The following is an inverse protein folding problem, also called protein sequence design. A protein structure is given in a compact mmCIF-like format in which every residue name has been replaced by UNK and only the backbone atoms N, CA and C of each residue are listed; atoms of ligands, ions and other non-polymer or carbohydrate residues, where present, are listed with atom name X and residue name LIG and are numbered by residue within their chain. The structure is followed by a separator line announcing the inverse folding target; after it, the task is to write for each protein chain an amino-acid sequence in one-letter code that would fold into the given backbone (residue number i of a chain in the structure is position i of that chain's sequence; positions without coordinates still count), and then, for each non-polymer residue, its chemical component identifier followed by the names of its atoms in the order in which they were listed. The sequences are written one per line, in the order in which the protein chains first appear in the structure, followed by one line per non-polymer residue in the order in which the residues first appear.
data_IF_894280905331
#
_entry.id   IF_894280905331
#
_cell.length_a   1.000
_cell.length_b   1.000
_cell.length_c   1.000
_cell.angle_alpha   90.00
_cell.angle_beta   90.00
_cell.angle_gamma   90.00
#
_symmetry.space_group_name_H-M   'P 1'
#
loop_
_entity.id
_entity.type
_entity.pdbx_description
1 polymer ?
#
# COMPACT_ATOMS: atom_id res chain seq x y z
N UNK A 1 14.92 -11.89 -15.31
CA UNK A 1 16.16 -11.85 -14.39
C UNK A 1 16.30 -10.30 -13.73
N UNK A 2 15.31 -9.22 -14.18
CA UNK A 2 15.49 -8.34 -14.05
C UNK A 2 14.72 -8.11 -12.56
N UNK A 3 13.79 -8.70 -12.41
CA UNK A 3 12.82 -8.56 -11.30
C UNK A 3 14.31 -9.33 -9.94
N UNK A 4 14.68 -10.56 -10.64
CA UNK A 4 15.77 -10.98 -9.31
C UNK A 4 16.53 -9.91 -8.80
N UNK A 5 17.28 -8.97 -9.91
CA UNK A 5 17.87 -7.87 -9.87
C UNK A 5 17.41 -7.14 -9.02
N UNK A 6 16.25 -6.58 -9.35
CA UNK A 6 15.69 -5.71 -8.13
C UNK A 6 15.24 -6.75 -6.45
N UNK A 7 15.06 -7.74 -6.28
CA UNK A 7 15.25 -8.30 -4.61
C UNK A 7 16.61 -7.76 -4.42
N UNK A 8 17.68 -8.52 -5.38
CA UNK A 8 19.10 -8.52 -5.08
C UNK A 8 19.35 -6.54 -4.54
N UNK A 9 18.93 -5.66 -5.13
CA UNK A 9 18.87 -4.46 -4.75
C UNK A 9 18.01 -4.38 -3.60
N UNK A 10 16.73 -4.42 -3.16
CA UNK A 10 15.82 -4.76 -2.07
C UNK A 10 17.13 -4.37 -0.66
N UNK A 11 17.41 -6.03 -1.04
CA UNK A 11 18.58 -6.31 -0.43
C UNK A 11 19.47 -5.39 0.13
N UNK A 12 20.72 -4.82 -0.72
CA UNK A 12 21.70 -4.24 -0.87
C UNK A 12 21.45 -3.05 -0.19
N UNK A 13 20.00 -2.05 -0.26
CA UNK A 13 19.85 -0.95 0.38
C UNK A 13 19.06 -1.22 1.25
N UNK A 14 18.34 -2.19 1.96
CA UNK A 14 18.02 -2.31 3.23
C UNK A 14 16.65 -1.82 3.06
N UNK A 15 15.97 -2.40 1.95
CA UNK A 15 14.26 -2.85 1.89
C UNK A 15 14.14 -4.18 2.18
N UNK A 16 13.63 -4.14 3.20
CA UNK A 16 13.21 -5.74 4.14
C UNK A 16 11.78 -6.22 3.63
N UNK A 17 10.78 -5.62 2.82
CA UNK A 17 9.82 -5.43 2.75
C UNK A 17 9.03 -5.11 1.03
N UNK A 18 8.54 -5.89 0.54
CA UNK A 18 7.95 -6.27 -0.44
C UNK A 18 6.51 -6.29 -0.26
N UNK A 19 5.35 -5.80 -1.34
CA UNK A 19 4.23 -5.94 -1.39
C UNK A 19 3.53 -5.75 -3.08
N UNK A 20 3.28 -6.62 -2.79
CA UNK A 20 2.14 -6.76 -4.31
C UNK A 20 1.20 -6.20 -3.96
N UNK A 21 0.83 -4.71 -4.75
CA UNK A 21 -0.28 -4.05 -4.66
C UNK A 21 -1.62 -4.59 -4.55
N UNK A 22 -1.57 -5.58 -5.94
CA UNK A 22 -3.18 -6.23 -6.61
C UNK A 22 -2.79 -7.35 -6.74
N UNK A 23 -3.21 -8.58 -6.17
CA UNK A 23 -3.59 -9.90 -6.49
C UNK A 23 -3.63 -10.38 -7.87
N UNK A 24 -5.52 -9.26 -7.99
CA UNK A 24 -5.61 -9.27 -8.87
C UNK A 24 -6.85 -7.79 -9.15
N UNK A 25 -6.63 -7.10 -10.53
CA UNK A 25 -7.79 -6.40 -10.66
C UNK A 25 -8.18 -6.71 -11.87
N UNK A 26 -9.69 -6.60 -11.69
CA UNK A 26 -10.96 -6.57 -12.77
C UNK A 26 -10.55 -8.29 -12.88
N UNK A 27 -10.10 -7.97 -14.34
CA UNK A 27 -9.77 -9.98 -15.04
C UNK A 27 -8.19 -9.54 -15.38
N UNK A 28 -7.39 -9.08 -14.31
CA UNK A 28 -6.09 -9.40 -14.67
C UNK A 28 -5.50 -9.87 -13.41
N UNK A 29 -4.73 -10.72 -12.98
CA UNK A 29 -3.59 -11.15 -12.18
C UNK A 29 -2.30 -11.52 -12.17
N UNK A 30 -1.86 -11.26 -10.99
CA UNK A 30 -0.28 -11.45 -10.96
C UNK A 30 -0.08 -12.74 -10.93
N UNK A 31 -0.81 -14.03 -11.32
CA UNK A 31 -0.16 -15.34 -11.14
C UNK A 31 -1.86 -16.02 -12.11
N UNK A 32 -1.86 -17.45 -12.91
CA UNK A 32 -3.21 -17.81 -13.39
C UNK A 32 -4.39 -18.29 -12.26
N UNK A 33 -5.07 -17.17 -11.97
CA UNK A 33 -5.59 -17.17 -11.30
C UNK A 33 -7.46 -17.77 -11.82
N UNK A 34 -7.75 -19.03 -11.21
CA UNK A 34 -9.19 -19.38 -11.70
C UNK A 34 -10.23 -18.56 -10.84
N UNK A 35 -10.09 -17.69 -9.98
CA UNK A 35 -10.89 -16.60 -9.04
C UNK A 35 -11.19 -15.35 -10.17
N UNK A 36 -9.89 -15.13 -10.60
CA UNK A 36 -9.99 -13.67 -11.16
C UNK A 36 -9.74 -14.00 -12.78
N UNK A 37 -10.34 -15.65 -13.64
CA UNK A 37 -10.21 -15.76 -14.54
C UNK A 37 -9.54 -15.47 -15.73
N UNK A 38 -8.07 -15.61 -15.06
CA UNK A 38 -6.73 -14.65 -15.58
C UNK A 38 -5.75 -15.89 -15.52
N UNK A 39 -6.04 -17.38 -16.45
CA UNK A 39 -5.32 -18.61 -16.41
C UNK A 39 -4.30 -18.59 -17.04
N UNK A 40 -3.97 -17.66 -17.91
CA UNK A 40 -2.96 -17.71 -19.13
C UNK A 40 -1.49 -16.65 -18.69
N UNK A 41 -1.76 -16.15 -18.02
CA UNK A 41 -0.34 -15.06 -17.22
C UNK A 41 0.43 -15.98 -16.51
N UNK A 42 1.79 -15.27 -16.35
CA UNK A 42 2.92 -15.41 -16.09
C UNK A 42 2.80 -15.29 -14.20
N UNK A 43 2.97 -16.61 -13.93
CA UNK A 43 2.94 -16.76 -12.49
C UNK A 43 4.26 -15.96 -11.66
N UNK A 44 3.67 -14.08 -11.65
CA UNK A 44 4.94 -13.78 -11.00
C UNK A 44 4.48 -13.25 -9.22
N UNK A 45 3.88 -13.80 -8.86
CA UNK A 45 3.42 -14.29 -7.38
C UNK A 45 4.49 -15.21 -6.92
N UNK A 46 4.48 -16.34 -7.93
CA UNK A 46 5.47 -17.66 -7.35
C UNK A 46 7.37 -16.75 -7.37
N UNK A 47 7.05 -15.85 -8.74
CA UNK A 47 8.55 -15.64 -8.66
C UNK A 47 9.21 -14.35 -7.78
N UNK A 48 8.21 -12.96 -7.33
CA UNK A 48 8.00 -12.30 -6.18
C UNK A 48 8.33 -13.39 -4.84
N UNK A 49 7.32 -14.38 -4.63
CA UNK A 49 8.33 -14.98 -3.63
C UNK A 49 9.28 -15.90 -3.05
N UNK A 50 10.16 -16.19 -4.47
CA UNK A 50 11.22 -16.84 -4.02
C UNK A 50 11.48 -15.73 -4.32
N UNK A 51 12.31 -14.56 -5.18
CA UNK A 51 12.96 -14.10 -5.15
C UNK A 51 12.95 -12.97 -3.71
N UNK A 52 11.92 -12.93 -2.92
CA UNK A 52 11.82 -12.18 -1.42
C UNK A 52 12.36 -12.97 -0.42
N UNK A 53 11.74 -14.50 -1.19
CA UNK A 53 12.89 -15.47 0.66
C UNK A 53 14.27 -15.93 0.55
N UNK A 54 14.81 -15.44 -1.45
CA UNK A 54 16.51 -15.88 -1.98
C UNK A 54 16.93 -14.27 -0.95
N UNK A 55 16.30 -13.63 -1.16
CA UNK A 55 17.17 -12.22 -0.35
C UNK A 55 17.04 -11.71 0.83
N UNK A 56 15.95 -12.44 1.74
CA UNK A 56 15.56 -11.95 3.57
C UNK A 56 14.44 -10.56 2.91
N UNK A 57 13.64 -10.65 2.10
CA UNK A 57 12.85 -9.88 1.44
C UNK A 57 11.27 -10.31 2.25
N UNK A 58 10.43 -9.87 3.32
CA UNK A 58 8.82 -10.20 3.48
C UNK A 58 8.16 -9.79 2.62
N UNK A 59 6.98 -10.78 1.96
CA UNK A 59 6.31 -9.86 1.20
C UNK A 59 4.76 -10.05 1.55
N UNK A 60 3.97 -9.01 1.56
CA UNK A 60 2.91 -8.85 1.86
C UNK A 60 2.45 -8.86 0.47
N UNK A 61 1.01 -9.24 0.18
CA UNK A 61 0.14 -10.24 -0.88
C UNK A 61 -0.78 -9.51 -0.93
N UNK A 62 -1.29 -8.58 -1.89
CA UNK A 62 -2.12 -8.20 -2.05
C UNK A 62 -3.61 -8.58 -2.29
N UNK A 63 -4.54 -8.56 -2.16
CA UNK A 63 -6.12 -9.18 -2.31
C UNK A 63 -6.56 -8.61 -3.76
N UNK A 64 -7.38 -9.26 -4.23
CA UNK A 64 -8.32 -8.65 -5.56
C UNK A 64 -8.90 -8.05 -5.57
N UNK A 65 -8.54 -6.99 -6.36
CA UNK A 65 -9.95 -5.72 -6.47
C UNK A 65 -10.48 -6.25 -7.58
N UNK A 66 -11.93 -6.53 -7.65
CA UNK A 66 -13.35 -6.48 -8.43
C UNK A 66 -13.14 -5.24 -9.68
N UNK A 67 -13.04 -4.04 -8.71
CA UNK A 67 -13.36 -2.82 -9.77
C UNK A 67 -14.72 -2.24 -9.18
N UNK A 68 -15.77 -3.21 -8.29
CA UNK A 68 -16.94 -2.63 -8.23
C UNK A 68 -16.67 -1.17 -7.36
N UNK A 69 -15.83 -0.82 -6.31
CA UNK A 69 -15.56 0.13 -5.60
C UNK A 69 -15.41 1.12 -6.01
N UNK A 70 -14.73 1.77 -7.54
CA UNK A 70 -14.14 2.42 -8.34
C UNK A 70 -15.75 2.64 -9.38
N UNK A 71 -16.50 1.87 -9.53
CA UNK A 71 -17.98 2.40 -9.81
C UNK A 71 -18.65 2.64 -8.70
N UNK A 72 -18.60 3.07 -7.64
CA UNK A 72 -19.30 3.56 -6.56
C UNK A 72 -20.20 3.00 -6.00
N UNK A 73 -20.20 1.74 -6.07
CA UNK A 73 -21.33 0.91 -5.82
C UNK A 73 -20.31 0.15 -4.05
N UNK A 74 -20.63 0.82 -3.54
CA UNK A 74 -20.02 0.62 -2.05
C UNK A 74 -20.95 -0.68 -1.36
N UNK A 75 -22.42 -0.33 -1.93
CA UNK A 75 -23.29 -1.31 -1.04
C UNK A 75 -22.76 -2.58 -1.55
N UNK A 76 -22.00 -2.93 -2.76
CA UNK A 76 -22.27 -4.15 -3.21
C UNK A 76 -21.07 -5.27 -2.14
N UNK A 77 -20.73 -4.26 -1.16
CA UNK A 77 -19.23 -4.41 -0.03
C UNK A 77 -18.97 -6.10 -0.14
N UNK A 78 -20.60 -6.56 0.13
CA UNK A 78 -20.57 -8.52 0.60
C UNK A 78 -20.00 -9.38 -0.60
N UNK A 79 -20.04 -8.80 -1.80
CA UNK A 79 -19.45 -9.34 -3.31
C UNK A 79 -18.13 -9.04 -3.36
N UNK A 80 -17.70 -8.02 -2.91
CA UNK A 80 -16.34 -7.78 -2.63
C UNK A 80 -15.56 -9.29 -1.70
N UNK A 81 -16.15 -9.14 -0.47
CA UNK A 81 -15.80 -9.66 0.40
C UNK A 81 -15.74 -11.90 -0.28
N UNK A 82 -16.95 -11.97 -0.57
CA UNK A 82 -16.69 -13.34 -1.38
C UNK A 82 -16.11 -13.43 -2.55
N UNK A 83 -15.52 -12.93 -3.68
CA UNK A 83 -14.58 -12.76 -4.46
C UNK A 83 -13.36 -12.82 -3.64
N UNK A 84 -12.88 -12.10 -2.59
CA UNK A 84 -11.69 -12.00 -2.01
C UNK A 84 -11.83 -13.83 -1.15
N UNK A 85 -13.09 -13.67 -0.47
CA UNK A 85 -12.44 -15.47 0.42
C UNK A 85 -11.99 -16.11 -0.36
N UNK A 86 -12.84 -16.44 -1.84
CA UNK A 86 -12.42 -17.09 -2.42
C UNK A 86 -9.99 -17.39 -3.43
N UNK A 87 -10.81 -15.74 -3.08
CA UNK A 87 -9.00 -15.37 -4.16
C UNK A 87 -8.50 -15.75 -2.82
N UNK A 88 -8.26 -15.70 -1.66
CA UNK A 88 -7.47 -15.50 -0.70
C UNK A 88 -6.74 -17.26 -0.15
N UNK A 89 -8.39 -18.10 -0.40
CA UNK A 89 -8.11 -19.56 -0.45
C UNK A 89 -7.25 -20.18 -1.44
N UNK A 90 -7.04 -19.60 -2.90
CA UNK A 90 -6.20 -20.26 -3.91
C UNK A 90 -5.16 -19.39 -3.45
N UNK A 91 -4.68 -18.26 -2.76
CA UNK A 91 -3.12 -17.59 -2.95
C UNK A 91 -2.94 -18.92 -1.94
N UNK A 92 -3.30 -18.66 -0.62
CA UNK A 92 -3.14 -19.98 0.45
C UNK A 92 -2.76 -21.34 0.29
N UNK A 93 -3.56 -21.53 -0.79
CA UNK A 93 -3.59 -23.56 -1.06
C UNK A 93 -2.09 -23.04 -2.23
N UNK A 94 -1.67 -21.96 -2.79
CA UNK A 94 -0.90 -22.26 -4.03
C UNK A 94 0.65 -21.87 -2.95
N UNK A 95 0.37 -20.78 -2.10
CA UNK A 95 1.85 -19.94 -1.89
C UNK A 95 1.52 -19.71 -0.43
N UNK A 96 0.88 -20.45 0.82
CA UNK A 96 0.57 -20.11 1.70
C UNK A 96 1.64 -20.95 2.91
N UNK A 97 2.69 -22.11 1.89
CA UNK A 97 4.02 -22.23 2.73
C UNK A 97 4.96 -21.73 2.48
N UNK A 98 5.32 -20.62 1.73
CA UNK A 98 6.36 -19.65 1.20
C UNK A 98 6.50 -19.00 2.44
N UNK A 99 8.19 -18.91 3.21
CA UNK A 99 8.39 -17.88 4.04
C UNK A 99 8.86 -16.90 3.89
N UNK A 100 8.37 -16.56 2.51
CA UNK A 100 8.69 -14.78 2.55
C UNK A 100 7.10 -14.31 2.81
N UNK A 101 6.25 -15.37 2.51
CA UNK A 101 4.74 -15.11 2.69
C UNK A 101 4.56 -14.57 3.53
N UNK A 102 4.98 -13.14 4.34
CA UNK A 102 4.97 -12.35 5.38
C UNK A 102 3.14 -12.04 6.14
N UNK A 103 2.33 -11.31 5.16
CA UNK A 103 1.73 -10.48 5.49
C UNK A 103 0.40 -9.92 3.96
N UNK A 104 -0.60 -9.73 4.46
CA UNK A 104 -1.96 -9.10 3.46
C UNK A 104 -1.92 -7.92 3.31
N UNK A 105 -2.33 -7.54 2.12
CA UNK A 105 -2.62 -6.18 2.48
C UNK A 105 -3.84 -5.85 1.34
N UNK A 106 -4.75 -5.03 2.27
CA UNK A 106 -6.13 -4.87 1.40
C UNK A 106 -5.82 -3.30 0.73
N UNK A 107 -5.77 -3.93 -0.74
CA UNK A 107 -5.88 -2.74 -1.67
C UNK A 107 -6.72 -1.84 -1.93
N UNK A 108 -7.94 -2.11 -1.39
CA UNK A 108 -9.24 -0.72 -1.66
C UNK A 108 -8.94 -0.10 -0.68
N UNK A 109 -7.87 0.91 -0.95
CA UNK A 109 -7.39 2.44 -0.69
C UNK A 109 -8.77 3.72 -1.18
N UNK A 110 -8.19 4.52 0.12
CA UNK A 110 -9.81 5.59 0.80
C UNK A 110 -9.32 6.31 1.17
N UNK A 111 -9.98 7.46 0.97
CA UNK A 111 -9.16 9.09 2.11
C UNK A 111 -10.50 9.42 3.10
N UNK A 112 -11.64 8.68 2.63
CA UNK A 112 -12.78 9.57 3.84
C UNK A 112 -13.24 7.92 3.93
N UNK A 113 -14.40 8.25 5.08
CA UNK A 113 -15.49 7.28 5.63
C UNK A 113 -16.45 6.99 4.48
N UNK A 114 -16.71 5.91 4.44
CA UNK A 114 -17.84 5.69 3.49
C UNK A 114 -18.22 4.17 4.27
N UNK A 115 -19.81 3.84 4.32
CA UNK A 115 -19.72 2.94 5.31
C UNK A 115 -19.50 1.37 4.68
N UNK A 116 -19.71 1.33 3.11
CA UNK A 116 -19.60 -0.05 2.61
C UNK A 116 -17.71 -0.33 2.35
N UNK A 117 -17.08 0.60 2.52
CA UNK A 117 -15.76 0.46 2.36
C UNK A 117 -14.98 -0.38 4.09
N UNK A 118 -15.70 0.59 4.94
CA UNK A 118 -15.42 -0.29 6.52
C UNK A 118 -15.99 -1.38 6.45
N UNK A 119 -17.28 -1.86 5.97
CA UNK A 119 -17.95 -3.21 6.30
C UNK A 119 -17.18 -3.61 5.51
N UNK A 120 -16.34 -3.43 4.92
CA UNK A 120 -15.59 -4.50 4.05
C UNK A 120 -14.34 -4.81 4.08
N UNK A 121 -13.63 -3.71 4.83
CA UNK A 121 -12.66 -3.42 5.85
C UNK A 121 -12.57 -5.01 6.85
N UNK A 122 -13.48 -4.49 7.78
CA UNK A 122 -13.86 -5.33 8.86
C UNK A 122 -14.02 -7.08 8.41
N UNK A 123 -14.84 -7.31 7.60
CA UNK A 123 -15.53 -8.12 7.75
C UNK A 123 -13.89 -9.17 6.31
N UNK A 124 -13.24 -8.43 5.54
CA UNK A 124 -12.24 -9.10 4.69
C UNK A 124 -10.96 -9.39 5.79
N UNK A 125 -10.79 -8.58 6.61
CA UNK A 125 -9.39 -8.77 7.84
C UNK A 125 -10.04 -9.56 8.41
N UNK A 126 -10.90 -9.82 9.25
CA UNK A 126 -11.64 -10.27 10.56
C UNK A 126 -11.48 -12.22 9.49
N UNK A 127 -11.69 -12.02 8.08
CA UNK A 127 -11.72 -13.40 7.58
C UNK A 127 -9.87 -13.76 7.24
N UNK A 128 -8.68 -12.71 7.11
CA UNK A 128 -7.98 -12.91 6.84
C UNK A 128 -6.78 -13.66 8.61
N UNK A 129 -7.36 -12.89 9.54
CA UNK A 129 -7.03 -13.46 10.71
C UNK A 129 -7.42 -14.66 11.19
N UNK A 130 -8.90 -15.40 10.76
CA UNK A 130 -9.23 -16.55 10.94
C UNK A 130 -8.47 -17.41 10.01
N UNK A 131 -8.09 -17.09 8.97
CA UNK A 131 -7.33 -18.33 8.07
C UNK A 131 -6.07 -18.18 8.55
N UNK A 132 -5.48 -17.13 9.05
CA UNK A 132 -3.73 -16.57 8.98
C UNK A 132 -3.68 -15.94 10.27
N UNK A 133 -4.09 -16.27 11.19
CA UNK A 133 -3.79 -15.49 12.10
C UNK A 133 -2.50 -14.86 12.72
N UNK A 134 -1.43 -15.64 12.65
CA UNK A 134 -0.05 -14.77 12.83
C UNK A 134 0.62 -13.86 11.76
N UNK A 135 -0.54 -13.53 10.55
CA UNK A 135 0.04 -12.92 9.11
C UNK A 135 -0.33 -11.19 9.59
N UNK A 136 -0.05 -10.27 9.70
CA UNK A 136 -0.35 -9.27 9.99
C UNK A 136 -0.83 -8.59 8.40
N UNK A 137 -2.00 -7.27 9.04
CA UNK A 137 -2.98 -7.21 7.70
C UNK A 137 -2.88 -5.78 7.18
N UNK A 138 -2.43 -5.40 6.11
CA UNK A 138 -1.81 -3.33 5.88
C UNK A 138 -2.83 -3.22 5.35
N UNK A 139 -3.03 -1.44 5.30
CA UNK A 139 -4.08 -0.78 4.66
C UNK A 139 -2.86 0.38 3.99
N UNK A 140 -3.39 1.18 2.93
CA UNK A 140 -3.07 2.39 2.40
C UNK A 140 -3.62 3.52 2.13
N UNK A 141 -4.49 3.88 2.66
CA UNK A 141 -5.45 5.12 2.82
C UNK A 141 -4.60 6.37 2.70
N UNK A 142 -5.54 7.35 1.72
CA UNK A 142 -4.81 8.89 1.34
C UNK A 142 -5.10 10.08 2.03
N UNK A 143 -4.91 11.23 2.20
CA UNK A 143 -5.39 12.30 2.44
C UNK A 143 -6.37 12.64 1.49
N UNK A 144 -7.37 13.37 2.11
CA UNK A 144 -8.36 13.78 0.86
C UNK A 144 -8.15 15.27 1.30
N UNK A 145 -7.24 16.01 0.17
CA UNK A 145 -7.12 17.01 -0.03
C UNK A 145 -7.18 17.57 -1.32
N UNK A 146 -6.93 18.90 -1.80
CA UNK A 146 -6.80 19.75 -2.73
C UNK A 146 -5.87 19.48 -3.63
N UNK A 147 -4.58 18.22 -3.25
CA UNK A 147 -3.89 17.86 -4.71
C UNK A 147 -4.95 16.58 -5.20
N UNK A 148 -6.04 15.81 -4.29
CA UNK A 148 -6.49 14.55 -5.20
C UNK A 148 -8.12 14.69 -5.33
N UNK A 149 -8.70 15.80 -4.50
CA UNK A 149 -9.83 16.40 -4.73
C UNK A 149 -10.01 18.09 -4.69
N UNK A 150 -9.58 18.84 -6.17
CA UNK A 150 -10.01 19.69 -6.43
C UNK A 150 -11.02 20.69 -5.42
N UNK A 151 -11.75 20.06 -5.60
CA UNK A 151 -12.95 20.42 -4.71
C UNK A 151 -12.60 20.88 -3.15
N UNK A 152 -11.41 19.85 -2.52
CA UNK A 152 -11.04 20.19 -1.25
C UNK A 152 -9.93 21.05 -1.31
N UNK A 153 -9.56 22.12 -1.91
CA UNK A 153 -8.90 22.92 -1.69
C UNK A 153 -8.74 24.08 -0.40
N UNK A 154 -9.48 23.84 0.79
CA UNK A 154 -9.33 24.15 1.75
C UNK A 154 -8.64 23.39 2.80
N UNK A 155 -8.03 23.74 3.96
CA UNK A 155 -7.58 22.47 5.01
C UNK A 155 -8.54 22.14 5.79
N UNK A 156 -8.89 21.06 5.32
CA UNK A 156 -9.95 20.23 6.15
C UNK A 156 -10.17 20.49 7.19
N UNK A 157 -10.67 20.03 8.25
CA UNK A 157 -10.85 20.53 9.63
C UNK A 157 -10.45 19.32 10.31
N UNK A 158 -9.83 19.56 11.19
CA UNK A 158 -8.73 17.99 11.28
C UNK A 158 -9.65 17.49 13.21
N UNK A 159 -10.42 18.07 13.34
CA UNK A 159 -10.94 17.27 14.27
C UNK A 159 -12.29 15.81 13.87
N UNK A 160 -12.54 16.56 12.66
CA UNK A 160 -13.47 16.04 11.88
C UNK A 160 -12.80 14.95 10.95
N UNK A 161 -11.78 15.21 10.37
CA UNK A 161 -10.68 14.32 9.80
C UNK A 161 -10.56 13.26 11.17
N UNK A 162 -9.99 13.27 11.94
CA UNK A 162 -10.02 12.68 12.96
C UNK A 162 -11.37 11.50 13.66
N UNK A 163 -12.35 12.15 13.55
CA UNK A 163 -13.54 11.75 13.79
C UNK A 163 -13.91 10.36 12.70
N UNK A 164 -14.03 10.93 11.43
CA UNK A 164 -14.09 9.98 10.61
C UNK A 164 -13.20 8.93 10.70
N UNK A 165 -11.91 9.00 10.88
CA UNK A 165 -10.68 7.71 11.23
C UNK A 165 -10.67 6.84 12.39
N UNK A 166 -11.53 7.93 13.19
CA UNK A 166 -11.90 6.74 14.76
C UNK A 166 -12.94 5.61 13.89
N UNK A 167 -13.86 6.32 13.65
CA UNK A 167 -14.99 5.62 13.05
C UNK A 167 -14.54 4.53 11.86
N UNK A 168 -13.45 5.07 10.98
CA UNK A 168 -13.14 3.94 9.87
C UNK A 168 -12.27 2.92 10.55
N UNK A 169 -11.64 3.06 11.36
CA UNK A 169 -10.26 2.18 12.13
C UNK A 169 -10.83 1.65 13.40
N UNK A 170 -11.57 2.05 14.63
CA UNK A 170 -11.58 1.83 15.94
C UNK A 170 -12.35 0.85 16.36
N UNK A 171 -13.33 0.23 15.17
CA UNK A 171 -13.77 -0.86 15.31
C UNK A 171 -13.48 -1.82 15.06
N UNK A 172 -12.47 -2.25 14.19
CA UNK A 172 -11.45 -3.08 13.52
C UNK A 172 -10.22 -3.02 14.03
N UNK A 173 -10.28 -4.36 14.84
CA UNK A 173 -9.03 -4.79 15.47
C UNK A 173 -8.16 -5.51 14.70
N UNK A 174 -8.85 -6.17 13.40
CA UNK A 174 -8.25 -6.68 12.33
C UNK A 174 -7.07 -6.72 11.50
N UNK A 175 -6.89 -5.09 11.68
CA UNK A 175 -6.15 -3.93 10.89
C UNK A 175 -4.81 -4.24 11.64
N UNK A 176 -3.67 -4.41 11.53
CA UNK A 176 -2.50 -4.08 11.71
C UNK A 176 -1.52 -2.73 11.88
N UNK A 177 -1.83 -2.22 10.39
CA UNK A 177 -0.70 -1.95 9.60
C UNK A 177 -1.46 -0.37 8.96
N UNK A 178 -1.28 0.61 8.86
CA UNK A 178 -1.80 1.80 8.11
C UNK A 178 -1.06 3.18 7.87
N UNK A 179 -0.95 2.33 6.06
CA UNK A 179 0.34 3.08 5.46
C UNK A 179 0.16 4.50 5.01
N UNK A 180 -0.31 5.53 5.33
CA UNK A 180 -1.22 6.48 4.58
C UNK A 180 0.15 7.81 3.32
N UNK A 181 -0.71 7.41 2.39
CA UNK A 181 0.34 8.48 1.01
C UNK A 181 0.32 9.27 0.93
N UNK A 182 1.84 10.16 1.42
CA UNK A 182 1.97 11.08 1.68
C UNK A 182 2.04 12.08 0.30
N UNK A 183 2.00 11.91 -0.46
CA UNK A 183 1.83 12.57 -1.76
C UNK A 183 0.41 13.01 -1.91
N UNK A 184 -0.99 12.76 -1.28
CA UNK A 184 -1.84 13.14 -1.16
C UNK A 184 -2.17 14.20 -0.57
N UNK A 185 -1.64 14.81 0.25
CA UNK A 185 -1.55 16.36 0.86
C UNK A 185 -0.39 17.18 0.68
N UNK A 186 -0.50 18.71 0.57
CA UNK A 186 0.71 19.51 0.51
C UNK A 186 1.53 18.59 1.34
N UNK A 187 2.61 19.43 1.34
CA UNK A 187 3.98 19.34 1.81
C UNK A 187 3.68 19.91 3.51
N UNK A 188 3.49 21.15 3.00
CA UNK A 188 2.88 22.04 4.79
C UNK A 188 1.95 21.43 5.76
N UNK A 189 1.06 20.70 4.52
CA UNK A 189 -0.15 19.95 5.27
C UNK A 189 0.66 18.94 6.13
N UNK A 190 1.39 17.81 5.31
CA UNK A 190 1.65 17.00 6.02
C UNK A 190 2.03 16.51 7.45
N UNK A 191 2.56 17.71 8.31
CA UNK A 191 2.69 17.43 9.66
C UNK A 191 1.36 17.48 10.42
N UNK A 192 0.51 18.49 10.01
CA UNK A 192 -0.73 17.87 11.05
C UNK A 192 -1.63 17.23 10.79
N UNK A 193 -1.38 15.95 9.41
CA UNK A 193 -1.91 14.91 9.02
C UNK A 193 -1.56 14.31 9.78
N UNK A 194 0.12 13.69 9.83
CA UNK A 194 0.60 12.93 10.45
C UNK A 194 0.06 13.13 12.61
N UNK A 195 0.45 14.16 12.91
CA UNK A 195 0.06 14.38 14.58
C UNK A 195 -1.29 13.64 14.56
N UNK A 196 -2.10 13.72 13.83
CA UNK A 196 -3.38 13.51 13.59
C UNK A 196 -3.80 11.76 13.72
N UNK A 197 -3.42 11.45 12.48
CA UNK A 197 -3.78 9.95 12.03
C UNK A 197 -2.76 9.12 12.99
N UNK A 198 -1.36 9.37 14.02
CA UNK A 198 -0.60 9.20 15.02
C UNK A 198 -1.30 8.68 16.48
N UNK A 199 -2.29 9.66 16.59
CA UNK A 199 -3.38 10.05 17.29
C UNK A 199 -4.65 8.83 17.47
N UNK A 200 -4.70 8.75 16.30
CA UNK A 200 -5.92 7.77 15.37
C UNK A 200 -5.21 5.95 15.40
N UNK A 201 -4.82 6.29 15.35
CA UNK A 201 -3.59 4.58 15.09
C UNK A 201 -3.57 4.14 16.51
N UNK A 202 -2.62 5.44 17.30
CA UNK A 202 -2.61 4.67 18.71
C UNK A 202 -4.05 4.48 19.30
N UNK A 203 -4.35 5.37 19.14
CA UNK A 203 -6.46 4.98 20.25
C UNK A 203 -7.17 3.54 19.76
N UNK A 204 -6.41 3.44 18.35
CA UNK A 204 -7.30 1.81 17.69
C UNK A 204 -6.02 1.06 17.75
N UNK A 205 -4.69 0.90 18.23
CA UNK A 205 -3.74 -0.27 18.17
C UNK A 205 -3.49 -0.69 17.25
N UNK A 206 -2.99 0.25 16.33
CA UNK A 206 -2.43 0.25 15.01
C UNK A 206 -1.35 0.43 14.84
N UNK A 207 -0.60 -0.20 14.02
CA UNK A 207 0.73 0.41 13.56
C UNK A 207 1.09 1.47 12.81
N UNK A 208 1.44 2.48 12.79
CA UNK A 208 1.12 3.38 11.91
C UNK A 208 2.81 3.66 10.54
N UNK A 209 2.00 3.22 9.41
CA UNK A 209 3.52 3.40 8.28
C UNK A 209 3.42 4.69 7.56
N UNK A 210 4.57 5.41 6.97
CA UNK A 210 4.24 5.86 6.00
C UNK A 210 4.56 5.51 4.40
N UNK A 211 3.73 5.62 3.57
CA UNK A 211 3.61 5.40 2.02
C UNK A 211 3.97 6.44 1.58
N UNK A 212 5.24 6.52 1.19
CA UNK A 212 6.26 7.69 0.57
C UNK A 212 6.12 7.59 -0.81
N UNK A 213 5.26 8.15 -1.51
CA UNK A 213 5.25 8.37 -3.03
C UNK A 213 6.69 9.20 -3.49
N UNK A 214 7.38 8.07 -4.54
CA UNK A 214 8.62 8.64 -5.15
C UNK A 214 8.06 8.80 -6.26
N UNK A 215 7.12 9.30 -6.73
CA UNK A 215 6.97 10.21 -7.74
C UNK A 215 6.07 11.31 -7.63
N UNK A 216 5.92 12.05 -8.58
CA UNK A 216 5.63 13.75 -8.44
C UNK A 216 3.97 13.93 -9.05
N UNK A 217 3.44 14.61 -8.49
CA UNK A 217 2.03 14.93 -8.96
C UNK A 217 1.93 16.13 -9.08
N UNK A 218 3.06 17.02 -9.30
CA UNK A 218 3.02 18.69 -9.79
C UNK A 218 3.50 18.87 -11.10
N UNK A 219 3.79 17.66 -12.06
CA UNK A 219 3.95 17.87 -13.33
C UNK A 219 2.92 18.02 -14.19
N UNK A 220 2.43 18.43 -15.44
CA UNK A 220 1.57 18.02 -16.07
C UNK A 220 1.31 16.31 -16.53
N UNK A 221 2.58 15.92 -16.97
CA UNK A 221 3.29 14.41 -16.86
C UNK A 221 2.55 13.73 -15.56
N UNK A 222 1.47 12.69 -15.52
CA UNK A 222 0.97 12.10 -14.53
C UNK A 222 2.31 9.94 -15.05
N UNK A 223 2.97 9.98 -14.29
CA UNK A 223 3.71 10.86 -13.14
C UNK A 223 5.29 10.45 -14.00
N UNK A 224 6.09 11.50 -13.57
CA UNK A 224 7.63 10.86 -13.49
C UNK A 224 8.05 11.15 -11.73
N UNK A 225 9.25 10.31 -11.92
CA UNK A 225 10.16 10.18 -10.41
C UNK A 225 10.05 11.64 -9.53
N UNK A 226 10.12 11.60 -8.13
CA UNK A 226 9.87 12.96 -7.74
C UNK A 226 11.58 13.32 -7.88
N UNK A 227 11.70 14.80 -6.61
CA UNK A 227 12.84 15.45 -6.97
C UNK A 227 13.39 14.92 -6.05
N UNK A 228 14.77 14.54 -5.51
CA UNK A 228 15.26 14.04 -4.34
C UNK A 228 15.08 14.61 -3.32
N UNK A 229 15.22 16.32 -3.02
CA UNK A 229 15.56 17.13 -2.08
C UNK A 229 13.41 16.96 -0.96
N UNK A 230 12.68 16.91 -2.14
CA UNK A 230 11.17 16.72 -1.63
C UNK A 230 10.85 15.33 -1.70
N UNK A 231 11.70 13.92 -1.67
CA UNK A 231 12.04 12.97 -1.40
C UNK A 231 12.61 13.11 0.14
N UNK A 232 13.61 13.65 0.39
CA UNK A 232 14.39 14.23 1.92
C UNK A 232 13.58 14.73 2.55
N UNK A 233 12.86 15.88 1.99
CA UNK A 233 12.15 16.31 3.34
C UNK A 233 10.70 15.60 3.85
N UNK A 234 9.81 14.82 2.72
CA UNK A 234 9.20 14.06 3.09
C UNK A 234 9.24 13.24 4.47
N UNK A 235 10.39 12.50 4.14
CA UNK A 235 10.94 11.28 4.90
C UNK A 235 11.16 12.32 6.31
N UNK A 236 11.77 13.37 6.13
CA UNK A 236 12.54 14.02 7.63
C UNK A 236 10.91 14.26 8.17
N UNK A 237 10.21 14.70 7.32
CA UNK A 237 8.67 15.63 8.54
C UNK A 237 8.18 13.92 9.12
N UNK A 238 8.11 12.88 8.19
CA UNK A 238 7.23 11.96 8.65
C UNK A 238 7.93 10.83 9.89
N UNK A 239 9.17 10.65 9.61
CA UNK A 239 9.98 10.26 10.57
C UNK A 239 9.90 10.29 11.72
N UNK A 240 9.27 11.63 12.49
CA UNK A 240 8.82 11.14 14.02
C UNK A 240 7.59 10.54 14.27
N UNK A 241 6.71 10.34 13.32
CA UNK A 241 5.51 9.99 13.67
C UNK A 241 5.35 8.47 13.28
N UNK A 242 6.22 7.76 12.65
CA UNK A 242 6.05 6.07 12.09
C UNK A 242 6.84 5.35 12.20
N UNK A 243 6.28 4.58 12.27
CA UNK A 243 7.50 2.77 12.61
C UNK A 243 8.87 2.99 11.11
N UNK A 244 7.41 2.77 10.32
CA UNK A 244 8.27 2.51 9.07
C UNK A 244 8.02 2.98 7.84
N UNK A 245 8.76 3.69 6.67
CA UNK A 245 8.84 4.21 5.73
C UNK A 245 8.27 3.13 4.49
N UNK A 246 7.11 2.75 3.54
CA UNK A 246 7.43 1.88 2.51
C UNK A 246 6.97 3.15 1.16
N UNK A 247 7.07 2.69 -0.28
CA UNK A 247 7.20 3.40 -1.53
C UNK A 247 5.92 2.96 -2.35
N UNK A 248 5.49 4.03 -3.11
CA UNK A 248 5.10 3.60 -4.30
C UNK A 248 5.99 4.57 -4.95
N UNK A 249 6.42 4.12 -5.65
CA UNK A 249 6.90 2.87 -6.38
C UNK A 249 8.67 2.41 -6.70
N UNK A 250 8.99 1.63 -5.86
CA UNK A 250 10.65 1.32 -6.17
C UNK A 250 10.98 1.17 -7.85
N UNK A 251 10.08 0.14 -8.72
CA UNK A 251 10.98 -0.58 -9.74
C UNK A 251 10.89 0.92 -10.50
N UNK A 252 9.48 1.66 -10.99
CA UNK A 252 9.58 2.28 -11.44
C UNK A 252 9.89 3.80 -11.23
N UNK A 253 10.12 3.88 -10.14
CA UNK A 253 10.43 5.97 -9.65
C UNK A 253 11.57 6.01 -9.26
N UNK A 254 12.36 4.86 -8.75
CA UNK A 254 13.37 5.41 -7.66
C UNK A 254 14.80 4.15 -7.98
N UNK A 255 14.23 2.68 -8.95
CA UNK A 255 15.16 1.84 -9.53
C UNK A 255 16.61 2.15 -10.53
N UNK A 256 17.41 1.42 -10.26
CA UNK A 256 18.54 2.36 -11.51
C UNK A 256 18.13 1.29 -12.33
N UNK A 257 16.83 0.42 -12.64
CA UNK A 257 16.73 -0.38 -13.77
C UNK A 257 15.81 0.20 -14.47
N UNK A 258 15.26 1.32 -13.88
CA UNK A 258 14.07 2.07 -14.37
C UNK A 258 14.40 2.21 -16.12
N UNK A 259 13.13 2.35 -16.42
CA UNK A 259 12.65 2.67 -17.91
C UNK A 259 12.74 4.84 -17.76
N UNK A 260 13.08 4.79 -16.73
CA UNK A 260 12.88 7.00 -16.04
C UNK A 260 14.34 7.12 -15.87
N UNK A 261 14.72 7.26 -16.53
CA UNK A 261 16.55 8.00 -15.90
C UNK A 261 16.51 8.62 -14.56
N UNK A 262 15.76 9.59 -14.41
CA UNK A 262 15.44 10.44 -13.64
C UNK A 262 15.16 9.61 -12.23
N UNK A 263 14.80 8.28 -12.37
CA UNK A 263 14.59 7.37 -11.06
C UNK A 263 15.71 7.10 -10.57
N UNK A 264 17.02 6.66 -12.11
CA UNK A 264 18.18 6.18 -11.66
C UNK A 264 18.95 7.37 -10.63
N UNK A 265 18.89 8.56 -11.16
CA UNK A 265 19.53 9.84 -10.73
C UNK A 265 19.03 9.75 -8.89
N UNK A 266 17.09 9.78 -9.00
CA UNK A 266 16.85 9.58 -7.61
C UNK A 266 17.81 8.46 -6.52
N UNK A 267 17.58 7.41 -6.90
CA UNK A 267 18.74 6.21 -6.54
C UNK A 267 20.12 6.82 -5.99
N UNK A 268 20.97 7.23 -6.79
CA UNK A 268 22.18 7.63 -6.90
C UNK A 268 22.04 8.68 -5.45
N UNK A 269 21.23 9.53 -5.75
CA UNK A 269 21.46 10.88 -4.84
C UNK A 269 20.46 10.25 -3.13
N UNK A 270 19.45 9.21 -3.31
CA UNK A 270 19.48 8.97 -1.86
C UNK A 270 20.39 7.38 -1.54
N UNK A 271 20.94 6.91 -2.03
CA UNK A 271 22.22 6.05 -1.98
C UNK A 271 23.18 7.04 -1.17
N UNK A 272 24.07 7.93 -2.19
CA UNK A 272 24.67 8.53 -1.63
C UNK A 272 24.39 9.61 -0.35
N UNK A 273 23.00 9.69 0.16
CA UNK A 273 22.58 10.46 1.22
C UNK A 273 22.36 9.75 2.36
N UNK A 274 21.57 8.85 2.09
CA UNK A 274 20.99 7.70 3.49
C UNK A 274 21.40 6.48 3.44
N UNK A 275 22.54 5.74 2.66
CA UNK A 275 23.17 4.54 3.07
C UNK A 275 24.52 4.63 3.32
#
# INVERSE_FOLDING_TARGET
KEWQREFEIFNEIGIDTAIIIRGGYKRHSVFPSKIVGDTHTTDLAQLFLDAAHKNGVKLFFGIFDTGIFEQGKWDLWREEVAANQKFIAEVLSRYGDSPAFHGWYISHETSVFVPGIRDFYHHISNHMKDVTPEKPVLISPYYSSGVVHAENEMVRNMDEFADEWRNMLGKISSIDICAFQDGTCRLEQLPMYMETIKTVCAEAGIELWNNTETFSRDFPIKFPPTDYRRLLEKLRITSPFVEKQITFEFSHFMSPQSVWPAARNLFDRYAEALL
#
